data_IF_811679872879
#
_entry.id   IF_811679872879
#
_cell.length_a   1.000
_cell.length_b   1.000
_cell.length_c   1.000
_cell.angle_alpha   90.00
_cell.angle_beta   90.00
_cell.angle_gamma   90.00
#
_symmetry.space_group_name_H-M   'P 1'
#
loop_
_entity.id
_entity.type
_entity.pdbx_description
1 polymer ?
#
# COMPACT_ATOMS: atom_id res chain seq x y z
N UNK A 1 -0.95 -12.56 31.92
CA UNK A 1 -0.60 -11.00 31.38
C UNK A 1 -0.01 -11.61 30.27
N UNK A 2 -0.69 -11.25 29.56
CA UNK A 2 -0.04 -11.11 28.04
C UNK A 2 0.83 -10.26 28.04
N UNK A 3 2.16 -10.32 27.52
CA UNK A 3 3.52 -9.51 27.04
C UNK A 3 3.45 -9.08 25.89
N UNK A 4 2.61 -8.23 25.51
CA UNK A 4 2.64 -7.67 24.00
C UNK A 4 4.26 -7.02 23.82
N UNK A 5 4.74 -8.06 23.55
CA UNK A 5 6.04 -7.63 23.03
C UNK A 5 5.80 -6.44 21.77
N UNK A 6 6.51 -4.99 22.30
CA UNK A 6 6.48 -4.14 21.51
C UNK A 6 7.19 -4.64 20.31
N UNK A 7 6.92 -4.76 19.26
CA UNK A 7 8.01 -4.62 17.73
C UNK A 7 8.67 -3.20 18.30
N UNK A 8 9.85 -3.24 18.27
CA UNK A 8 10.60 -2.32 18.06
C UNK A 8 10.57 -1.93 16.94
N UNK A 9 10.50 -0.17 16.88
CA UNK A 9 10.85 -0.01 15.35
C UNK A 9 11.61 -0.33 14.65
N UNK A 10 11.65 -0.93 13.80
CA UNK A 10 13.06 -1.41 12.64
C UNK A 10 13.55 -0.19 12.38
N UNK A 11 14.75 0.51 13.29
CA UNK A 11 15.37 1.28 12.47
C UNK A 11 15.94 0.66 11.12
N UNK A 12 15.28 1.45 9.97
CA UNK A 12 15.42 1.22 8.64
C UNK A 12 17.04 1.79 8.79
N UNK A 13 17.55 0.38 7.95
CA UNK A 13 18.84 0.08 7.72
C UNK A 13 19.10 0.95 6.51
N UNK A 14 19.79 1.51 6.73
CA UNK A 14 20.64 3.22 5.32
C UNK A 14 20.81 1.85 4.30
N UNK A 15 20.35 2.57 3.35
CA UNK A 15 21.02 1.97 2.17
C UNK A 15 22.11 1.90 1.71
N UNK A 16 23.85 2.86 2.29
CA UNK A 16 24.84 3.02 2.57
C UNK A 16 25.55 1.75 3.63
N UNK A 17 24.63 1.78 4.51
CA UNK A 17 24.80 -0.05 5.61
C UNK A 17 24.61 -1.35 4.69
N UNK A 18 23.30 -1.34 4.24
CA UNK A 18 23.38 -2.81 3.16
C UNK A 18 23.98 -2.47 1.88
N UNK A 19 24.51 -1.88 1.63
CA UNK A 19 25.79 -2.21 0.58
C UNK A 19 26.58 -2.44 0.99
N UNK A 20 27.14 -1.80 2.42
CA UNK A 20 28.23 -2.71 2.99
C UNK A 20 28.47 -4.13 3.60
N UNK A 21 27.01 -4.26 3.88
CA UNK A 21 26.76 -5.84 4.04
C UNK A 21 26.29 -6.58 3.53
N UNK A 22 26.36 -6.65 2.15
CA UNK A 22 26.66 -7.64 0.47
C UNK A 22 27.96 -7.11 0.23
N UNK A 23 28.47 -6.18 0.19
CA UNK A 23 30.08 -5.82 -0.14
C UNK A 23 30.82 -7.10 0.67
N UNK A 24 30.44 -7.06 1.77
CA UNK A 24 31.52 -7.75 3.12
C UNK A 24 30.85 -9.32 3.11
N UNK A 25 29.57 -9.60 2.49
CA UNK A 25 29.05 -10.98 2.55
C UNK A 25 30.03 -11.58 0.93
N UNK A 26 30.25 -10.31 -0.78
CA UNK A 26 30.57 -11.13 -1.47
C UNK A 26 32.13 -11.00 -1.06
N UNK A 27 33.21 -10.44 -0.13
CA UNK A 27 34.31 -10.86 0.58
C UNK A 27 34.41 -12.34 1.26
N UNK A 28 33.20 -12.81 1.50
CA UNK A 28 33.20 -13.78 2.09
C UNK A 28 33.43 -14.21 3.70
N UNK A 29 32.74 -12.75 4.33
CA UNK A 29 32.72 -12.51 5.90
C UNK A 29 31.76 -12.89 6.22
N UNK A 30 31.67 -13.84 8.05
CA UNK A 30 30.70 -14.39 8.32
C UNK A 30 29.38 -13.22 9.19
N UNK A 31 28.46 -13.31 9.55
CA UNK A 31 27.28 -12.45 9.46
C UNK A 31 27.79 -11.98 11.13
N UNK A 32 28.58 -12.35 11.71
CA UNK A 32 29.56 -12.35 13.25
C UNK A 32 30.05 -11.07 12.95
N UNK A 33 30.89 -11.14 11.83
CA UNK A 33 31.92 -10.09 11.53
C UNK A 33 31.56 -8.75 10.59
N UNK A 34 30.49 -9.26 10.30
CA UNK A 34 29.30 -8.06 9.66
C UNK A 34 28.75 -7.27 10.51
N UNK A 35 27.72 -7.83 11.13
CA UNK A 35 27.36 -7.26 12.65
C UNK A 35 28.60 -6.35 13.39
N UNK A 36 29.66 -6.84 13.89
CA UNK A 36 30.69 -6.20 14.21
C UNK A 36 31.01 -4.70 13.68
N UNK A 37 31.39 -4.81 12.54
CA UNK A 37 31.82 -3.83 11.76
C UNK A 37 31.04 -2.71 11.16
N UNK A 38 29.64 -3.06 11.38
CA UNK A 38 28.42 -2.52 10.84
C UNK A 38 27.33 -1.78 11.93
N UNK A 39 27.52 -2.22 13.30
CA UNK A 39 26.94 -2.13 14.63
C UNK A 39 25.65 -2.86 14.51
N UNK A 40 25.26 -3.91 13.73
CA UNK A 40 23.91 -4.59 13.35
C UNK A 40 23.61 -5.71 13.99
N UNK A 41 22.48 -5.70 13.98
CA UNK A 41 22.60 -7.37 14.60
C UNK A 41 22.26 -8.72 13.48
N UNK A 42 23.07 -9.87 13.54
CA UNK A 42 23.23 -10.75 12.57
C UNK A 42 21.84 -11.11 11.69
N UNK A 43 20.54 -10.77 12.75
CA UNK A 43 19.53 -11.22 11.92
C UNK A 43 18.96 -10.38 11.20
N UNK A 44 19.19 -9.42 11.24
CA UNK A 44 18.88 -7.75 10.18
C UNK A 44 19.93 -8.15 8.96
N UNK A 45 21.16 -8.49 9.17
CA UNK A 45 21.95 -8.65 8.29
C UNK A 45 21.39 -9.72 7.47
N UNK A 46 21.58 -11.14 7.65
CA UNK A 46 21.04 -12.17 7.32
C UNK A 46 19.57 -12.35 6.36
N UNK A 47 18.46 -11.11 6.75
CA UNK A 47 17.53 -10.88 6.32
C UNK A 47 17.79 -9.94 5.06
N UNK A 48 18.61 -9.28 4.77
CA UNK A 48 19.31 -8.00 3.99
C UNK A 48 19.77 -8.70 2.79
N UNK A 49 20.78 -10.07 3.38
CA UNK A 49 21.51 -10.68 2.19
C UNK A 49 20.50 -11.24 1.53
N UNK A 50 19.59 -12.13 2.42
CA UNK A 50 18.31 -12.85 1.70
C UNK A 50 17.81 -12.33 0.84
N UNK A 51 16.79 -11.01 0.78
CA UNK A 51 16.48 -9.97 0.13
C UNK A 51 17.32 -9.43 -1.46
N UNK A 52 18.60 -9.35 -0.89
CA UNK A 52 19.37 -9.24 -1.87
C UNK A 52 19.73 -10.20 -2.97
N UNK A 53 19.51 -11.53 -2.58
CA UNK A 53 19.86 -12.86 -3.26
C UNK A 53 18.26 -13.12 -4.03
N UNK A 54 17.54 -12.69 -3.24
CA UNK A 54 15.89 -12.93 -4.16
C UNK A 54 16.01 -11.58 -5.20
N UNK A 55 16.21 -10.55 -4.98
CA UNK A 55 15.85 -9.42 -5.43
C UNK A 55 16.90 -9.54 -6.82
N UNK A 56 17.93 -10.78 -7.06
CA UNK A 56 18.58 -11.11 -7.91
C UNK A 56 18.29 -11.98 -9.11
N UNK A 57 17.07 -12.82 -8.08
CA UNK A 57 16.77 -13.83 -9.13
C UNK A 57 15.15 -13.57 -9.08
N UNK A 58 14.49 -12.70 -8.68
CA UNK A 58 13.31 -12.42 -8.92
C UNK A 58 13.32 -11.07 -9.43
N UNK A 59 12.48 -11.06 -10.99
CA UNK A 59 11.72 -9.72 -11.53
C UNK A 59 11.76 -8.71 -10.69
N UNK A 60 11.67 -7.64 -10.70
CA UNK A 60 11.89 -6.92 -9.56
C UNK A 60 9.96 -6.25 -10.02
N UNK A 61 9.08 -7.12 -9.66
CA UNK A 61 7.43 -6.79 -9.48
C UNK A 61 7.09 -5.49 -8.68
N UNK A 62 7.47 -4.68 -8.72
CA UNK A 62 7.35 -3.60 -8.01
C UNK A 62 5.73 -3.60 -7.31
N UNK A 63 5.76 -3.15 -6.24
CA UNK A 63 4.84 -3.06 -5.21
C UNK A 63 3.68 -3.01 -5.62
N UNK A 64 2.95 -4.32 -5.87
CA UNK A 64 1.56 -4.28 -6.54
C UNK A 64 0.82 -4.29 -5.68
N UNK A 65 0.02 -2.86 -6.23
CA UNK A 65 -0.79 -2.11 -4.81
C UNK A 65 -1.48 -3.08 -4.55
N UNK A 66 -2.25 -3.35 -3.48
CA UNK A 66 -3.30 -4.11 -2.98
C UNK A 66 -4.19 -4.43 -3.59
N UNK A 67 -4.79 -5.67 -4.08
CA UNK A 67 -5.82 -5.60 -5.00
C UNK A 67 -6.89 -4.98 -4.58
N UNK A 68 -7.58 -4.36 -5.63
CA UNK A 68 -8.17 -3.21 -5.40
C UNK A 68 -9.41 -3.67 -5.81
N UNK A 69 -10.38 -3.12 -4.62
CA UNK A 69 -12.03 -4.24 -4.37
C UNK A 69 -12.95 -3.67 -5.45
N UNK A 70 -12.26 -3.21 -6.51
CA UNK A 70 -13.12 -2.90 -7.61
C UNK A 70 -12.25 -3.16 -9.06
N UNK A 71 -12.57 -4.13 -9.69
CA UNK A 71 -12.47 -3.76 -11.28
C UNK A 71 -11.74 -2.30 -12.14
N UNK A 72 -11.37 -2.76 -13.11
CA UNK A 72 -11.43 -1.38 -13.55
C UNK A 72 -12.24 -0.95 -14.58
N UNK A 73 -13.35 -1.91 -14.71
CA UNK A 73 -15.00 -1.58 -15.19
C UNK A 73 -15.64 -0.65 -14.31
N UNK A 74 -15.23 -0.97 -13.26
CA UNK A 74 -16.40 -0.70 -12.14
C UNK A 74 -15.79 0.59 -11.49
N UNK A 75 -14.50 0.60 -11.70
CA UNK A 75 -13.68 1.99 -11.23
C UNK A 75 -14.11 2.78 -12.61
N UNK A 76 -14.16 2.58 -13.54
CA UNK A 76 -14.22 4.21 -15.08
C UNK A 76 -16.35 3.97 -14.94
N UNK A 77 -17.06 3.11 -14.32
CA UNK A 77 -18.23 3.48 -14.22
C UNK A 77 -18.52 4.51 -13.07
N UNK A 78 -17.68 4.56 -11.83
CA UNK A 78 -17.92 5.34 -10.79
C UNK A 78 -17.25 6.93 -10.94
N UNK A 79 -16.46 6.83 -11.97
CA UNK A 79 -16.01 8.22 -12.21
C UNK A 79 -16.68 8.75 -13.60
N UNK A 80 -17.41 7.95 -14.41
CA UNK A 80 -18.41 8.22 -15.30
C UNK A 80 -19.68 9.00 -14.18
N UNK A 81 -20.36 8.39 -13.53
CA UNK A 81 -21.23 8.71 -13.17
C UNK A 81 -21.26 10.00 -12.19
N UNK A 82 -20.32 10.37 -11.90
CA UNK A 82 -19.91 11.49 -10.69
C UNK A 82 -19.25 12.33 -12.08
N UNK A 83 -18.50 12.07 -13.17
CA UNK A 83 -18.60 13.54 -13.92
C UNK A 83 -19.98 13.84 -14.63
N UNK A 84 -20.88 12.77 -15.08
CA UNK A 84 -21.64 13.33 -15.79
C UNK A 84 -22.86 13.79 -14.42
N UNK A 85 -23.17 13.69 -13.29
CA UNK A 85 -23.93 14.59 -12.86
C UNK A 85 -23.40 14.02 -11.07
N UNK A 86 -23.12 15.63 -10.49
CA UNK A 86 -22.35 16.18 -9.58
C UNK A 86 -23.11 16.04 -8.80
N UNK A 87 -24.25 15.80 -8.55
CA UNK A 87 -25.20 15.43 -7.34
C UNK A 87 -25.79 13.89 -7.24
N UNK A 88 -24.60 13.22 -7.28
CA UNK A 88 -24.91 11.72 -7.31
C UNK A 88 -24.01 11.48 -5.92
N UNK A 89 -25.16 11.11 -4.93
CA UNK A 89 -24.43 10.35 -3.76
C UNK A 89 -23.23 8.93 -3.80
N UNK A 90 -22.52 8.68 -3.33
CA UNK A 90 -21.60 7.37 -3.13
C UNK A 90 -22.50 6.71 -3.09
N UNK A 91 -23.11 6.41 -1.68
CA UNK A 91 -24.22 5.41 -1.95
C UNK A 91 -25.26 4.67 -3.28
N UNK A 92 -25.75 6.00 -4.19
CA UNK A 92 -26.66 5.59 -5.31
C UNK A 92 -25.52 5.17 -6.20
N UNK A 93 -24.50 5.41 -6.27
CA UNK A 93 -23.32 4.86 -7.22
C UNK A 93 -22.91 3.63 -6.99
N UNK A 94 -23.02 2.86 -5.50
CA UNK A 94 -22.79 1.48 -5.48
C UNK A 94 -24.02 0.70 -5.43
N UNK A 95 -24.93 0.99 -5.05
CA UNK A 95 -25.88 0.61 -5.51
C UNK A 95 -26.18 0.44 -7.68
N UNK A 96 -26.17 1.36 -8.29
CA UNK A 96 -26.04 0.58 -9.23
C UNK A 96 -25.31 0.52 -10.06
N UNK A 97 -24.08 0.33 -9.08
CA UNK A 97 -23.37 -0.70 -9.75
C UNK A 97 -23.34 -2.12 -9.51
N UNK A 98 -23.55 -2.48 -8.09
CA UNK A 98 -24.34 -3.39 -6.88
C UNK A 98 -25.04 -4.16 -8.17
N UNK A 99 -26.13 -3.28 -8.98
CA UNK A 99 -27.56 -3.56 -9.93
C UNK A 99 -27.05 -4.19 -11.28
N UNK A 100 -25.44 -4.05 -11.67
CA UNK A 100 -24.94 -4.29 -12.53
C UNK A 100 -24.02 -5.27 -12.63
N UNK A 101 -23.30 -5.55 -11.44
CA UNK A 101 -22.18 -6.62 -11.44
C UNK A 101 -22.20 -6.68 -10.03
N UNK A 102 -23.58 -7.01 -9.50
CA UNK A 102 -23.46 -7.89 -8.48
C UNK A 102 -22.67 -8.35 -7.31
N UNK A 103 -22.24 -7.34 -7.25
CA UNK A 103 -20.74 -6.80 -6.38
C UNK A 103 -20.80 -6.02 -5.46
N UNK A 104 -20.86 -6.16 -4.10
CA UNK A 104 -20.81 -4.47 -3.39
C UNK A 104 -19.89 -3.96 -3.23
N UNK A 105 -20.10 -2.41 -3.34
CA UNK A 105 -19.10 -1.36 -3.37
C UNK A 105 -19.28 -0.62 -2.32
N UNK A 106 -18.55 -0.21 -1.27
CA UNK A 106 -18.95 0.59 -0.25
C UNK A 106 -18.71 1.58 -0.77
N UNK A 107 -19.18 2.88 0.01
CA UNK A 107 -18.63 4.25 -0.03
C UNK A 107 -17.31 4.58 0.04
N UNK A 108 -16.69 4.03 1.26
CA UNK A 108 -15.19 4.16 1.03
C UNK A 108 -14.20 3.82 -0.14
N UNK A 109 -14.72 2.44 -0.74
CA UNK A 109 -14.34 2.32 -2.00
C UNK A 109 -14.78 3.84 -3.13
N UNK A 110 -15.26 3.84 -3.05
CA UNK A 110 -16.27 4.58 -4.19
C UNK A 110 -15.85 6.08 -4.15
N UNK A 111 -15.03 6.30 -3.06
CA UNK A 111 -14.35 7.85 -2.35
C UNK A 111 -13.33 7.81 -2.95
N UNK A 112 -12.73 6.38 -2.22
CA UNK A 112 -11.03 6.19 -2.84
C UNK A 112 -10.81 6.16 -4.10
N UNK A 113 -11.64 5.72 -5.04
CA UNK A 113 -11.92 5.38 -6.73
C UNK A 113 -11.91 6.65 -6.80
N UNK A 114 -12.41 7.75 -6.61
CA UNK A 114 -12.66 9.03 -7.32
C UNK A 114 -11.77 10.22 -7.06
N UNK A 115 -11.26 9.84 -5.84
CA UNK A 115 -9.46 10.04 -5.27
C UNK A 115 -8.37 10.22 -6.05
N UNK A 116 -8.39 8.55 -7.09
CA UNK A 116 -7.47 8.11 -7.44
C UNK A 116 -7.34 8.49 -8.81
N UNK A 117 -8.43 8.95 -9.32
CA UNK A 117 -8.77 9.92 -10.62
C UNK A 117 -8.96 10.98 -10.37
N UNK A 118 -8.16 12.06 -9.47
CA UNK A 118 -8.57 13.39 -9.21
C UNK A 118 -9.25 14.18 -9.08
N UNK A 119 -10.70 13.14 -8.45
CA UNK A 119 -12.21 13.87 -8.44
C UNK A 119 -12.21 13.46 -6.79
N UNK A 120 -13.23 14.45 -6.49
CA UNK A 120 -13.10 14.92 -4.64
C UNK A 120 -14.90 14.22 -4.69
N UNK A 121 -15.31 13.18 -3.65
CA UNK A 121 -16.27 12.73 -3.37
C UNK A 121 -16.93 14.05 -2.43
N UNK A 122 -18.06 14.65 -2.73
CA UNK A 122 -18.70 15.48 -1.78
C UNK A 122 -19.55 15.04 -0.79
N UNK A 123 -19.24 15.17 0.33
CA UNK A 123 -20.05 15.26 1.59
C UNK A 123 -21.09 16.60 1.07
N UNK A 124 -22.86 15.68 0.97
CA UNK A 124 -23.48 16.38 1.16
C UNK A 124 -23.50 17.40 2.30
N UNK A 125 -23.54 19.02 1.78
CA UNK A 125 -23.60 20.14 2.93
C UNK A 125 -25.01 19.69 3.56
N UNK A 126 -25.03 19.61 4.60
CA UNK A 126 -26.61 20.02 4.89
C UNK A 126 -27.44 21.11 5.02
N UNK A 127 -28.09 21.47 4.29
CA UNK A 127 -28.81 22.68 3.86
C UNK A 127 -29.17 23.40 5.04
N UNK A 128 -28.33 24.26 5.19
CA UNK A 128 -28.93 25.56 6.54
C UNK A 128 -30.39 25.40 6.02
N UNK A 129 -31.53 25.29 6.63
CA UNK A 129 -33.10 26.07 6.50
C UNK A 129 -32.84 27.78 6.14
N UNK A 130 -33.10 27.82 4.84
CA UNK A 130 -32.96 29.45 4.36
C UNK A 130 -34.46 29.63 5.25
N UNK A 131 -34.37 30.25 6.30
CA UNK A 131 -35.38 30.73 6.71
C UNK A 131 -35.36 32.50 6.48
#
# INVERSE_FOLDING_TARGET
MSRRKQRSAFDKVSEFNKGRIVAYRDCGLTFSEIGSRVGRNQTTEMRICDSWMQEGTTDPYGLSHPPQCTTLREGRQIVRMEVMDRSVTSRTVGQHIESVTHHLVSARTIRRRLQQSGLSARRPLLGLPLT
#
